data_IF_360221510646
#
_entry.id   IF_360221510646
#
_cell.length_a   1.000
_cell.length_b   1.000
_cell.length_c   1.000
_cell.angle_alpha   90.00
_cell.angle_beta   90.00
_cell.angle_gamma   90.00
#
_symmetry.space_group_name_H-M   'P 1'
#
loop_
_entity.id
_entity.type
_entity.pdbx_description
1 polymer ?
#
# COMPACT_ATOMS: atom_id res chain seq x y z
N UNK A 1 -1.07 -35.93 -8.23
CA UNK A 1 -0.87 -34.41 -8.29
C UNK A 1 -2.10 -33.72 -7.69
N UNK A 2 -1.61 -32.79 -6.47
CA UNK A 2 -2.36 -32.30 -6.34
C UNK A 2 -3.18 -31.00 -7.02
N UNK A 3 -3.95 -30.94 -7.59
CA UNK A 3 -4.42 -29.84 -8.33
C UNK A 3 -4.70 -28.83 -7.72
N UNK A 4 -3.29 -27.90 -7.90
CA UNK A 4 -3.67 -26.49 -6.92
C UNK A 4 -4.87 -25.85 -7.66
N UNK A 5 -6.16 -25.77 -6.98
CA UNK A 5 -7.15 -25.66 -6.93
C UNK A 5 -6.87 -23.68 -7.12
N UNK A 6 -7.15 -23.17 -7.95
CA UNK A 6 -6.86 -21.48 -8.02
C UNK A 6 -8.25 -20.92 -7.32
N UNK A 7 -8.09 -20.30 -6.05
CA UNK A 7 -9.02 -19.67 -5.74
C UNK A 7 -9.44 -18.34 -6.50
N UNK A 8 -10.43 -17.55 -6.62
CA UNK A 8 -11.16 -16.27 -6.98
C UNK A 8 -10.87 -15.26 -6.16
N UNK A 9 -9.76 -13.97 -6.79
CA UNK A 9 -9.69 -13.21 -5.52
C UNK A 9 -10.48 -11.97 -5.61
N UNK A 10 -11.37 -10.85 -4.68
CA UNK A 10 -11.78 -10.22 -5.29
C UNK A 10 -11.22 -8.96 -4.26
N UNK A 11 -10.27 -8.26 -4.83
CA UNK A 11 -9.70 -6.84 -3.49
C UNK A 11 -10.80 -5.78 -3.89
N UNK A 12 -11.23 -4.96 -2.54
CA UNK A 12 -12.13 -3.93 -2.48
C UNK A 12 -11.93 -3.02 -0.96
N UNK A 13 -12.33 -1.95 -1.71
CA UNK A 13 -12.25 -0.88 -0.49
C UNK A 13 -11.33 -0.57 0.14
N UNK A 14 -10.24 -0.27 -0.55
CA UNK A 14 -8.79 0.29 -0.71
C UNK A 14 -8.78 1.32 0.03
N UNK A 15 -8.44 1.51 1.42
CA UNK A 15 -8.14 3.08 2.16
C UNK A 15 -6.67 3.50 2.18
N UNK A 16 -6.67 4.99 2.43
CA UNK A 16 -5.53 5.83 2.30
C UNK A 16 -4.12 5.38 2.32
N UNK A 17 -3.99 4.35 3.50
CA UNK A 17 -2.90 3.67 3.60
C UNK A 17 -2.18 2.25 2.69
N UNK A 18 -3.39 2.20 1.74
CA UNK A 18 -3.26 0.89 1.03
C UNK A 18 -4.26 -0.43 1.57
N UNK A 19 -4.25 -0.62 3.15
CA UNK A 19 -5.36 -1.63 3.28
C UNK A 19 -6.52 -1.89 2.21
N UNK A 20 -7.11 -2.99 2.52
CA UNK A 20 -8.45 -2.90 1.55
C UNK A 20 -8.90 -4.11 2.25
N UNK A 21 -10.58 -4.53 1.98
CA UNK A 21 -11.08 -5.77 2.12
C UNK A 21 -10.41 -6.86 1.04
N UNK A 22 -10.92 -7.85 1.16
CA UNK A 22 -10.94 -9.05 0.03
C UNK A 22 -11.89 -10.53 0.19
N UNK A 23 -12.27 -10.89 -0.98
CA UNK A 23 -13.25 -12.14 -1.12
C UNK A 23 -12.77 -12.95 -1.76
N UNK A 24 -13.61 -14.27 -1.56
CA UNK A 24 -12.80 -15.01 -2.16
C UNK A 24 -13.96 -15.95 -2.34
N UNK A 25 -13.54 -16.60 -3.45
CA UNK A 25 -14.84 -18.18 -3.85
C UNK A 25 -14.02 -19.00 -4.04
N UNK A 26 -14.04 -20.26 -3.63
CA UNK A 26 -13.72 -21.33 -3.37
C UNK A 26 -13.75 -22.25 -4.87
N UNK A 27 -12.61 -23.19 -5.37
CA UNK A 27 -12.72 -23.45 -6.49
C UNK A 27 -13.56 -24.68 -7.06
N UNK A 28 -13.73 -25.06 -5.99
CA UNK A 28 -14.81 -26.85 -5.79
C UNK A 28 -15.95 -26.33 -5.64
N UNK A 29 -16.42 -25.68 -4.62
CA UNK A 29 -17.83 -25.49 -3.83
C UNK A 29 -18.68 -24.44 -4.65
N UNK A 30 -17.38 -23.19 -5.30
CA UNK A 30 -18.16 -21.92 -5.90
C UNK A 30 -18.95 -21.14 -4.05
N UNK A 31 -18.03 -21.46 -2.91
CA UNK A 31 -18.89 -21.10 -1.96
C UNK A 31 -18.15 -19.49 -1.61
N UNK A 32 -18.33 -18.11 -1.72
CA UNK A 32 -18.15 -16.75 -1.41
C UNK A 32 -18.10 -17.03 0.01
N UNK A 33 -16.04 -16.35 0.17
CA UNK A 33 -16.49 -15.99 1.38
C UNK A 33 -15.63 -14.47 1.73
N UNK A 34 -16.48 -13.90 2.36
CA UNK A 34 -16.16 -12.91 2.59
C UNK A 34 -15.94 -11.91 3.85
N UNK A 35 -14.89 -10.60 4.03
CA UNK A 35 -14.40 -10.15 4.92
C UNK A 35 -12.97 -10.05 5.45
N UNK A 36 -12.22 -11.01 4.65
CA UNK A 36 -10.62 -10.44 4.47
C UNK A 36 -10.52 -9.62 4.75
N UNK A 37 -9.31 -9.13 5.79
CA UNK A 37 -8.99 -8.03 5.42
C UNK A 37 -7.11 -8.25 5.71
N UNK A 38 -6.81 -7.25 4.54
CA UNK A 38 -5.46 -6.89 3.67
C UNK A 38 -4.79 -5.72 4.37
N UNK A 39 -3.33 -5.91 5.17
CA UNK A 39 -3.10 -4.42 5.38
C UNK A 39 -1.87 -4.56 5.02
N UNK A 40 -1.21 -3.63 4.97
CA UNK A 40 0.25 -3.45 5.18
C UNK A 40 1.31 -3.29 6.31
N UNK A 41 1.91 -4.05 6.39
CA UNK A 41 2.56 -4.23 7.87
C UNK A 41 3.85 -3.38 7.69
N UNK A 42 4.56 -3.37 9.19
CA UNK A 42 5.79 -2.46 9.25
C UNK A 42 6.52 -3.12 8.77
N UNK A 43 7.33 -2.43 7.84
CA UNK A 43 8.33 -3.09 6.95
C UNK A 43 8.11 -3.12 5.44
N UNK A 44 6.77 -3.60 5.10
CA UNK A 44 6.26 -3.66 3.62
C UNK A 44 5.69 -5.22 3.89
N UNK A 45 5.44 -6.03 4.58
CA UNK A 45 5.21 -7.38 4.64
C UNK A 45 3.30 -7.03 4.92
N UNK A 46 2.82 -7.92 4.02
CA UNK A 46 1.46 -8.00 3.80
C UNK A 46 0.68 -9.03 4.66
N UNK A 47 0.16 -8.31 5.48
CA UNK A 47 -0.97 -9.26 6.61
C UNK A 47 -2.18 -9.32 5.99
N UNK A 48 -2.45 -10.80 5.63
CA UNK A 48 -4.03 -11.17 5.59
C UNK A 48 -4.72 -11.72 6.98
N UNK A 49 -5.85 -11.29 7.46
CA UNK A 49 -6.71 -11.53 8.59
C UNK A 49 -8.01 -12.05 7.92
N UNK A 50 -8.26 -13.43 8.95
CA UNK A 50 -9.50 -13.94 8.54
C UNK A 50 -10.42 -13.41 8.78
N UNK A 51 -11.70 -13.57 7.93
CA UNK A 51 -13.50 -12.79 8.54
C UNK A 51 -13.34 -12.76 10.16
N UNK A 52 -13.65 -11.71 10.47
CA UNK A 52 -13.97 -11.71 12.41
C UNK A 52 -14.81 -12.47 12.76
N UNK A 53 -16.33 -13.36 11.76
CA UNK A 53 -16.97 -14.53 12.23
C UNK A 53 -16.32 -15.78 12.12
N UNK A 54 -15.06 -15.84 11.62
CA UNK A 54 -14.03 -17.19 11.55
C UNK A 54 -13.35 -17.58 12.86
N UNK A 55 -13.46 -16.59 13.83
CA UNK A 55 -12.38 -16.75 14.56
C UNK A 55 -10.61 -16.67 14.17
N UNK A 56 -10.20 -17.38 14.76
CA UNK A 56 -8.53 -17.36 14.38
C UNK A 56 -8.31 -19.12 13.46
N UNK A 57 -9.17 -20.18 13.18
CA UNK A 57 -9.31 -21.48 12.80
C UNK A 57 -10.03 -21.59 11.11
N UNK A 58 -9.39 -21.78 10.32
CA UNK A 58 -9.65 -21.84 9.20
C UNK A 58 -10.75 -23.44 9.53
N UNK A 59 -11.77 -23.60 8.80
CA UNK A 59 -12.03 -24.10 8.88
C UNK A 59 -13.02 -25.06 7.49
N UNK A 60 -12.29 -24.64 5.92
CA UNK A 60 -12.23 -25.41 4.68
C UNK A 60 -11.47 -26.25 4.39
N UNK A 61 -11.86 -27.18 3.99
CA UNK A 61 -11.39 -28.30 3.31
C UNK A 61 -10.14 -28.30 2.33
N UNK A 62 -11.11 -27.87 1.67
CA UNK A 62 -11.32 -27.83 -0.03
C UNK A 62 -9.16 -27.13 -0.31
N UNK A 63 -9.03 -25.99 0.54
CA UNK A 63 -7.95 -25.23 0.60
C UNK A 63 -7.45 -24.57 1.93
N UNK A 64 -6.21 -25.04 1.80
CA UNK A 64 -5.32 -24.60 3.35
C UNK A 64 -5.46 -22.99 3.61
N UNK A 65 -5.30 -22.76 4.95
CA UNK A 65 -5.15 -21.19 5.02
C UNK A 65 -4.03 -20.56 4.31
N UNK A 66 -3.11 -21.47 4.54
CA UNK A 66 -1.25 -20.83 3.90
C UNK A 66 -1.52 -20.64 2.69
N UNK A 67 -2.37 -21.53 1.67
CA UNK A 67 -2.62 -20.64 -0.01
C UNK A 67 -3.27 -20.14 0.09
N UNK A 68 -4.64 -19.86 0.92
CA UNK A 68 -5.24 -18.51 0.95
C UNK A 68 -4.47 -17.51 0.71
N UNK A 69 -3.99 -17.44 1.94
CA UNK A 69 -2.97 -16.09 2.35
C UNK A 69 -2.51 -15.88 1.36
N UNK A 70 -1.21 -17.02 0.64
CA UNK A 70 -0.54 -16.90 -0.63
C UNK A 70 -1.41 -16.14 -1.79
N UNK A 71 -2.43 -16.29 -1.89
CA UNK A 71 -3.27 -15.88 -3.02
C UNK A 71 -3.43 -14.68 -3.12
N UNK A 72 -4.08 -14.69 -2.11
CA UNK A 72 -4.90 -12.97 -1.73
C UNK A 72 -3.22 -11.78 -1.73
N UNK A 73 -2.38 -12.80 -1.22
CA UNK A 73 -1.14 -11.96 -0.86
C UNK A 73 -0.60 -11.44 -2.74
N UNK A 74 -0.31 -12.61 -3.36
CA UNK A 74 0.04 -12.47 -4.72
C UNK A 74 -1.34 -11.30 -5.48
N UNK A 75 -2.44 -11.30 -5.47
CA UNK A 75 -3.48 -10.68 -6.30
C UNK A 75 -3.30 -8.97 -5.55
N UNK A 76 -3.14 -9.04 -4.06
CA UNK A 76 -3.05 -7.84 -4.18
C UNK A 76 -1.44 -7.18 -4.32
N UNK A 77 -0.67 -7.82 -4.32
CA UNK A 77 0.83 -6.91 -4.90
C UNK A 77 0.68 -6.67 -6.41
N UNK A 78 -0.58 -7.45 -7.37
CA UNK A 78 -0.85 -7.03 -8.79
C UNK A 78 -1.67 -5.81 -8.46
N UNK A 79 -2.59 -5.88 -7.89
CA UNK A 79 -3.13 -4.33 -7.64
C UNK A 79 -2.52 -3.36 -7.53
N UNK A 80 -1.61 -3.65 -6.68
CA UNK A 80 -0.49 -2.09 -6.18
C UNK A 80 0.33 -1.88 -7.25
N UNK A 81 0.99 -3.06 -7.72
CA UNK A 81 1.73 -2.86 -8.86
C UNK A 81 1.17 -2.49 -10.16
N UNK A 82 -0.48 -2.65 -10.42
CA UNK A 82 -0.87 -1.90 -11.56
C UNK A 82 -1.92 -1.12 -11.70
N UNK A 83 -0.46 0.04 -10.72
CA UNK A 83 -1.17 1.67 -10.55
C UNK A 83 -1.29 2.34 -11.98
N UNK A 84 -2.34 2.73 -11.92
CA UNK A 84 -2.14 3.94 -12.91
C UNK A 84 -1.15 5.22 -13.27
N UNK A 85 -0.78 5.09 -12.42
CA UNK A 85 0.29 6.62 -11.78
C UNK A 85 1.27 5.80 -11.26
N UNK A 86 2.99 6.94 -11.60
CA UNK A 86 3.69 6.99 -10.63
C UNK A 86 4.23 7.61 -10.35
N UNK A 87 4.69 7.54 -8.94
CA UNK A 87 4.67 8.55 -7.98
C UNK A 87 6.80 8.47 -7.62
N UNK A 88 7.38 9.84 -7.73
CA UNK A 88 8.45 9.93 -7.49
C UNK A 88 8.96 11.34 -6.26
N UNK A 89 9.04 10.65 -5.32
CA UNK A 89 8.96 11.80 -4.12
C UNK A 89 10.60 12.24 -3.97
N UNK A 90 11.11 13.70 -3.89
CA UNK A 90 11.93 14.02 -4.05
C UNK A 90 11.69 15.64 -2.78
N UNK A 91 12.80 16.52 -2.92
CA UNK A 91 12.84 17.48 -1.87
C UNK A 91 12.51 17.54 -0.72
N UNK A 92 12.67 16.57 0.29
CA UNK A 92 12.37 16.06 1.39
C UNK A 92 13.27 17.20 2.31
N UNK A 93 12.38 17.99 3.16
CA UNK A 93 13.31 19.02 4.56
C UNK A 93 13.13 17.94 5.56
N UNK A 94 13.59 18.96 6.47
CA UNK A 94 13.56 18.60 7.91
C UNK A 94 12.46 17.97 8.68
N UNK A 95 11.48 18.90 8.38
CA UNK A 95 9.73 18.29 8.83
C UNK A 95 9.62 17.27 8.21
N UNK A 96 9.66 16.54 7.33
CA UNK A 96 9.61 16.01 6.41
C UNK A 96 8.42 15.93 5.60
N UNK A 97 8.86 17.54 4.76
CA UNK A 97 7.54 17.84 3.93
C UNK A 97 8.60 17.66 2.39
N UNK A 98 7.92 17.31 1.57
CA UNK A 98 8.24 16.72 0.19
C UNK A 98 7.67 17.59 -1.40
N UNK A 99 8.50 16.98 -2.43
CA UNK A 99 7.87 17.07 -3.40
C UNK A 99 7.33 15.84 -4.27
N UNK A 100 6.04 16.01 -4.88
CA UNK A 100 6.02 14.20 -5.90
C UNK A 100 5.83 14.75 -7.34
N UNK A 101 6.13 14.39 -7.84
CA UNK A 101 6.41 14.14 -9.31
C UNK A 101 5.49 12.78 -9.69
N UNK A 102 4.13 13.02 -10.52
CA UNK A 102 3.52 11.23 -10.95
C UNK A 102 3.64 11.77 -12.48
N UNK A 103 3.60 10.33 -12.64
CA UNK A 103 3.62 10.06 -14.25
C UNK A 103 2.50 9.26 -14.14
N UNK A 104 1.20 9.56 -15.45
CA UNK A 104 0.31 8.87 -15.90
C UNK A 104 0.61 8.02 -17.05
N UNK A 105 0.65 6.04 -16.50
CA UNK A 105 1.07 5.80 -17.35
C UNK A 105 0.74 5.15 -18.52
N UNK A 106 0.02 5.51 -18.98
CA UNK A 106 -1.27 5.53 -20.11
C UNK A 106 -0.91 6.69 -21.09
N UNK A 107 -0.71 7.87 -20.89
CA UNK A 107 -0.41 8.95 -21.51
C UNK A 107 0.79 9.02 -21.39
N UNK A 108 2.11 8.91 -20.33
CA UNK A 108 3.29 8.89 -20.17
C UNK A 108 3.55 10.36 -19.60
N UNK A 109 2.36 11.74 -19.19
CA UNK A 109 2.53 12.55 -19.00
C UNK A 109 2.94 12.47 -17.90
N UNK A 110 3.73 14.02 -17.63
CA UNK A 110 4.04 14.07 -16.10
C UNK A 110 3.79 15.19 -15.62
N UNK A 111 3.49 15.05 -14.13
CA UNK A 111 3.08 16.59 -13.45
C UNK A 111 3.56 16.53 -12.71
N UNK A 112 4.09 17.39 -12.49
CA UNK A 112 5.21 17.91 -11.27
C UNK A 112 4.71 19.03 -10.13
N UNK A 113 5.51 18.63 -8.92
CA UNK A 113 5.37 19.82 -7.78
C UNK A 113 4.15 19.86 -7.18
N UNK A 114 3.49 18.24 -7.01
CA UNK A 114 2.91 18.29 -5.84
C UNK A 114 3.44 18.34 -4.81
N UNK A 115 2.77 18.79 -3.47
CA UNK A 115 3.20 19.32 -2.53
C UNK A 115 2.49 18.33 -1.33
N UNK A 116 3.42 17.29 -0.27
CA UNK A 116 2.97 16.39 0.17
C UNK A 116 4.01 16.80 2.04
N UNK A 117 2.67 16.90 3.04
CA UNK A 117 2.87 17.55 3.91
C UNK A 117 2.60 16.52 5.05
N UNK A 118 3.45 16.22 6.76
CA UNK A 118 2.21 15.82 7.35
C UNK A 118 1.57 16.46 8.08
N UNK A 119 0.48 16.37 7.59
CA UNK A 119 -0.99 16.59 8.76
C UNK A 119 -1.03 16.67 10.32
N UNK A 120 -2.06 16.83 10.93
CA UNK A 120 -2.13 16.54 11.99
C UNK A 120 -2.96 15.44 12.37
N UNK A 121 -2.37 14.56 13.55
CA UNK A 121 -3.06 13.65 14.08
C UNK A 121 -2.30 12.07 12.98
N UNK A 122 -1.28 12.39 12.53
CA UNK A 122 -0.41 11.66 11.82
C UNK A 122 -1.11 11.11 10.17
N UNK A 123 -2.15 11.98 9.65
CA UNK A 123 -2.54 12.17 8.39
C UNK A 123 -1.55 12.62 7.78
N UNK A 124 -1.78 12.39 6.20
CA UNK A 124 -0.58 13.09 5.07
C UNK A 124 -1.88 13.88 4.16
N UNK A 125 -1.21 15.21 3.82
CA UNK A 125 -1.68 15.96 3.15
C UNK A 125 -1.39 16.25 2.01
N UNK A 126 -2.11 16.12 0.92
CA UNK A 126 -1.13 16.26 -0.60
C UNK A 126 -2.37 17.64 -1.11
N UNK A 127 -1.35 18.08 -1.93
CA UNK A 127 -1.98 19.51 -2.20
C UNK A 127 -1.06 19.36 -4.22
N UNK A 128 -2.34 19.65 -4.94
CA UNK A 128 -2.06 19.58 -6.10
C UNK A 128 -1.06 20.85 -6.87
N UNK A 129 -0.66 21.00 -7.56
CA UNK A 129 0.56 21.82 -8.09
C UNK A 129 -0.40 23.49 -8.17
N UNK A 130 0.44 23.95 -7.72
CA UNK A 130 -0.04 25.75 -7.92
C UNK A 130 -1.00 25.93 -9.14
N UNK A 131 -0.23 25.81 -10.42
CA UNK A 131 -0.69 26.19 -11.83
C UNK A 131 -2.18 25.29 -12.01
N UNK A 132 -2.06 24.38 -11.42
CA UNK A 132 -3.82 23.62 -11.52
C UNK A 132 -5.02 24.45 -10.82
N UNK A 133 -4.43 25.45 -9.80
CA UNK A 133 -5.27 26.10 -8.68
C UNK A 133 -6.02 25.02 -7.98
N UNK A 134 -7.37 24.63 -8.06
CA UNK A 134 -8.01 23.51 -7.40
C UNK A 134 -8.83 22.63 -7.70
N UNK A 135 -8.38 23.03 -9.17
CA UNK A 135 -9.58 22.08 -9.68
C UNK A 135 -8.15 20.98 -10.25
N UNK A 136 -8.39 19.52 -10.26
CA UNK A 136 -7.93 18.40 -11.36
C UNK A 136 -8.76 18.31 -12.76
N UNK A 137 -8.05 18.67 -13.58
CA UNK A 137 -8.11 18.83 -14.82
C UNK A 137 -7.72 17.06 -15.95
N UNK A 138 -6.76 16.00 -15.37
CA UNK A 138 -7.22 14.92 -16.36
C UNK A 138 -8.24 13.78 -15.58
N UNK A 139 -8.74 13.59 -16.52
CA UNK A 139 -9.87 12.68 -16.83
C UNK A 139 -9.14 10.98 -16.18
N UNK A 140 -8.35 10.85 -16.85
CA UNK A 140 -7.40 9.55 -17.41
C UNK A 140 -7.51 8.70 -15.56
N UNK A 141 -7.22 9.31 -14.30
CA UNK A 141 -6.99 9.26 -13.04
C UNK A 141 -7.94 10.07 -12.41
N UNK A 142 -8.62 9.91 -11.48
CA UNK A 142 -9.31 10.69 -10.70
C UNK A 142 -8.40 11.48 -9.36
N UNK A 143 -8.62 12.23 -9.15
CA UNK A 143 -7.79 13.25 -7.76
C UNK A 143 -7.94 12.34 -6.69
N UNK A 144 -8.94 11.30 -6.29
CA UNK A 144 -8.92 10.79 -5.18
C UNK A 144 -7.48 9.45 -5.01
N UNK A 145 -7.58 9.48 -6.16
CA UNK A 145 -6.72 7.91 -6.68
C UNK A 145 -5.16 8.64 -6.61
N UNK A 146 -4.72 9.67 -7.22
CA UNK A 146 -3.80 10.15 -7.00
C UNK A 146 -3.33 10.50 -5.77
N UNK A 147 -4.15 11.01 -4.42
CA UNK A 147 -4.06 11.50 -2.86
C UNK A 147 -3.28 10.35 -2.61
N UNK A 148 -4.38 9.17 -2.47
CA UNK A 148 -4.13 7.58 -2.32
C UNK A 148 -2.76 7.10 -2.66
N UNK A 149 -2.51 7.06 -3.61
CA UNK A 149 -1.11 6.44 -3.87
C UNK A 149 0.15 7.44 -3.78
N UNK A 150 0.20 8.63 -3.52
CA UNK A 150 1.37 9.67 -3.00
C UNK A 150 1.00 9.26 -2.05
N UNK A 151 -0.08 9.27 -0.75
CA UNK A 151 0.12 9.24 0.34
C UNK A 151 0.55 8.06 0.49
N UNK A 152 0.73 6.92 0.05
CA UNK A 152 0.92 5.37 0.49
C UNK A 152 2.47 5.54 0.06
N UNK A 153 3.14 6.22 -1.28
CA UNK A 153 4.64 6.36 -1.27
C UNK A 153 5.18 6.96 -0.18
N UNK A 154 4.38 8.22 -0.14
CA UNK A 154 4.95 9.04 1.23
C UNK A 154 5.45 8.48 2.22
N UNK A 155 3.88 7.69 2.61
CA UNK A 155 4.21 7.02 4.49
C UNK A 155 5.21 5.74 4.41
N UNK A 156 5.29 5.52 3.06
CA UNK A 156 6.86 3.95 3.11
C UNK A 156 7.74 4.84 3.13
N UNK A 157 8.13 5.78 2.50
CA UNK A 157 9.23 6.53 2.21
C UNK A 157 9.62 6.90 3.52
N UNK A 158 9.12 7.71 4.01
CA UNK A 158 9.03 8.34 5.74
C UNK A 158 9.50 7.19 6.88
N UNK A 159 8.75 5.72 6.54
CA UNK A 159 8.99 4.76 7.64
C UNK A 159 10.52 4.30 7.16
N UNK A 160 10.81 4.17 5.92
CA UNK A 160 12.09 3.71 5.77
C UNK A 160 13.47 4.60 6.37
N UNK A 161 13.30 6.17 6.06
CA UNK A 161 14.12 6.84 6.26
C UNK A 161 14.03 6.41 8.30
N UNK A 162 13.47 6.66 8.57
CA UNK A 162 13.09 6.48 10.17
C UNK A 162 14.09 5.06 10.44
N UNK A 163 13.62 4.22 9.93
CA UNK A 163 14.46 2.72 10.15
C UNK A 163 15.96 2.94 9.71
N UNK A 164 16.29 3.61 8.60
CA UNK A 164 17.78 3.99 8.58
C UNK A 164 18.41 4.85 9.97
N UNK A 165 18.03 5.70 10.40
CA UNK A 165 18.18 6.82 11.16
C UNK A 165 18.44 5.57 12.46
N UNK A 166 17.71 4.46 12.52
CA UNK A 166 18.26 3.45 13.86
C UNK A 166 19.40 2.87 13.70
N UNK A 167 19.44 2.33 12.31
CA UNK A 167 20.32 1.48 12.25
C UNK A 167 22.20 2.22 12.24
N UNK A 168 21.75 3.56 11.70
CA UNK A 168 23.07 4.50 11.98
C UNK A 168 23.43 4.89 13.53
N UNK A 169 22.23 5.22 14.28
CA UNK A 169 22.68 5.81 15.65
C UNK A 169 22.98 3.85 16.74
N UNK A 170 22.75 3.02 16.16
CA UNK A 170 22.96 1.90 16.80
C UNK A 170 23.86 1.53 16.52
N UNK A 171 24.79 1.59 15.22
CA UNK A 171 26.32 1.41 15.04
C UNK A 171 27.21 2.11 15.69
N UNK A 172 26.93 3.56 15.70
CA UNK A 172 27.50 4.66 16.50
C UNK A 172 28.11 4.15 17.91
N UNK A 173 26.88 3.20 18.76
CA UNK A 173 27.34 3.14 20.01
C UNK A 173 28.04 2.12 20.58
N UNK A 174 28.19 1.05 19.16
CA UNK A 174 29.21 -0.31 19.67
C UNK A 174 30.99 0.36 19.40
N UNK A 175 30.57 1.34 18.70
CA UNK A 175 32.23 1.71 18.77
C UNK A 175 32.41 2.60 20.13
N UNK A 176 32.11 3.04 21.02
CA UNK A 176 32.20 3.64 21.85
C UNK A 176 32.65 2.57 23.21
N UNK A 177 32.68 1.32 23.39
CA UNK A 177 32.59 0.54 24.16
C UNK A 177 34.10 -0.42 24.02
N UNK A 178 35.24 -0.17 23.40
CA UNK A 178 36.22 -0.57 23.09
C UNK A 178 37.40 0.21 22.82
N UNK A 179 37.66 1.29 24.02
CA UNK A 179 38.71 1.85 24.14
C UNK A 179 38.73 1.95 25.59
#
# INVERSE_FOLDING_TARGET
MISTSKISVFLHDFDIQGNCNADIVLPLSGNKISGFRVKLGPGGGIMVHMPSGMGTTWSFKEIEWAEVRKQITEEYRKAINDQSILVKLHSFDEKNNCLADITLRDTGVVISNFKVMPGLGGGVMVHMPSWMHTRWSYTEVQWREVRQIVTREYLSAVSEKKQSIRFNTGGAQVCTFYS
#
